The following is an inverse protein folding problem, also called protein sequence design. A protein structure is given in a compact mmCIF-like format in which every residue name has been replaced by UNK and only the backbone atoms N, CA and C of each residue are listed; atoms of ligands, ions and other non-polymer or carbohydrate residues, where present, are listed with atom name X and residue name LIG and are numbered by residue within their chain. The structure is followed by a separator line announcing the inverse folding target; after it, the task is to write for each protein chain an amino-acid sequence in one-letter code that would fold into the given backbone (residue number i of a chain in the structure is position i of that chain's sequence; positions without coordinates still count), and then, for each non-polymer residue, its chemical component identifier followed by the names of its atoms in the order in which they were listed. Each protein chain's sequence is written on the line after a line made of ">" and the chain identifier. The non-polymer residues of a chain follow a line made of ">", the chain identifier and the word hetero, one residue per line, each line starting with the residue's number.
data_IF_701514340814
#
_entry.id   IF_701514340814
#
_cell.length_a   1.000
_cell.length_b   1.000
_cell.length_c   1.000
_cell.angle_alpha   90.00
_cell.angle_beta   90.00
_cell.angle_gamma   90.00
#
_symmetry.space_group_name_H-M   'P 1'
#
loop_
_entity.id
_entity.type
_entity.pdbx_description
1 polymer ?
#
# COMPACT_ATOMS: atom_id res chain seq x y z
N UNK A 1 -10.12 8.31 -24.11
CA UNK A 1 -9.53 9.12 -23.27
C UNK A 1 -9.25 8.70 -22.21
N UNK A 2 -8.00 8.10 -21.63
CA UNK A 2 -7.50 7.43 -20.72
C UNK A 2 -7.72 7.46 -19.65
N UNK A 3 -8.99 6.82 -18.73
CA UNK A 3 -8.91 6.79 -17.34
C UNK A 3 -7.74 7.21 -16.25
N UNK A 4 -7.52 8.24 -15.61
CA UNK A 4 -6.49 8.26 -14.42
C UNK A 4 -6.95 8.11 -13.15
N UNK A 5 -5.87 7.80 -12.48
CA UNK A 5 -6.16 7.53 -11.22
C UNK A 5 -4.85 8.34 -9.96
N UNK A 6 -5.49 8.67 -9.25
CA UNK A 6 -4.09 9.59 -8.02
C UNK A 6 -4.28 8.89 -7.12
N UNK A 7 -3.32 8.24 -6.59
CA UNK A 7 -3.09 7.65 -5.18
C UNK A 7 -2.42 8.41 -4.34
N UNK A 8 -2.84 8.67 -3.09
CA UNK A 8 -1.85 9.33 -2.03
C UNK A 8 -1.14 8.66 -1.22
N UNK A 9 -0.25 8.42 -0.87
CA UNK A 9 0.01 7.04 0.18
C UNK A 9 0.32 6.19 -0.05
N UNK A 10 2.24 5.68 -0.20
CA UNK A 10 2.31 4.04 -0.95
C UNK A 10 2.53 3.19 0.40
N UNK A 11 1.67 3.20 1.34
CA UNK A 11 1.68 2.18 2.18
C UNK A 11 1.05 0.76 1.89
N UNK A 12 0.17 0.30 2.44
CA UNK A 12 0.05 -1.02 2.10
C UNK A 12 -1.53 -1.10 1.28
N UNK A 13 -2.19 0.17 1.84
CA UNK A 13 -3.96 0.66 0.86
C UNK A 13 -3.58 0.95 -0.23
N UNK A 14 -2.25 1.99 0.02
CA UNK A 14 -2.70 2.91 -1.51
C UNK A 14 -1.33 1.49 -2.47
N UNK A 15 -0.65 1.07 -1.91
CA UNK A 15 0.09 0.44 -3.19
C UNK A 15 -0.63 -0.95 -3.28
N UNK A 16 -2.09 -1.36 -2.97
CA UNK A 16 -3.02 -2.35 -3.16
C UNK A 16 -3.58 -1.48 -4.28
N UNK A 17 -4.43 -0.01 -4.07
CA UNK A 17 -5.45 0.26 -4.99
C UNK A 17 -4.31 0.92 -5.80
N UNK A 18 -3.00 1.17 -5.84
CA UNK A 18 -2.28 1.74 -7.35
C UNK A 18 -2.88 0.26 -7.98
N UNK A 19 -2.02 -0.86 -7.29
CA UNK A 19 -2.09 -2.07 -8.65
C UNK A 19 -3.36 -2.48 -9.16
N UNK A 20 -4.48 -2.83 -8.22
CA UNK A 20 -5.67 -2.92 -8.82
C UNK A 20 -6.44 -2.03 -10.03
N UNK A 21 -6.07 -0.82 -9.62
CA UNK A 21 -6.53 0.18 -10.85
C UNK A 21 -5.66 -0.41 -11.88
N UNK A 22 -4.33 -0.27 -12.03
CA UNK A 22 -3.88 -0.45 -12.89
C UNK A 22 -3.85 -1.55 -13.87
N UNK A 23 -3.52 -3.13 -13.44
CA UNK A 23 -4.30 -4.27 -13.47
C UNK A 23 -5.82 -4.17 -14.56
N UNK A 24 -6.35 -3.33 -13.78
CA UNK A 24 -8.12 -3.01 -14.51
C UNK A 24 -7.71 -1.97 -16.06
N UNK A 25 -6.25 -1.74 -16.54
CA UNK A 25 -6.12 -0.56 -17.82
C UNK A 25 -5.83 0.61 -17.22
N UNK A 26 -6.15 1.17 -15.69
CA UNK A 26 -6.32 2.34 -15.12
C UNK A 26 -4.34 2.89 -15.05
N UNK A 27 -4.29 4.26 -16.05
CA UNK A 27 -3.04 5.07 -15.37
C UNK A 27 -2.95 5.36 -14.25
N UNK A 28 -2.12 5.21 -13.58
CA UNK A 28 -1.91 5.36 -11.73
C UNK A 28 -0.50 6.53 -11.50
N UNK A 29 -1.03 7.25 -10.93
CA UNK A 29 -0.08 8.23 -10.15
C UNK A 29 0.27 7.56 -8.70
N UNK A 30 1.35 7.25 -8.34
CA UNK A 30 1.25 6.77 -6.72
C UNK A 30 2.37 7.77 -6.32
N UNK A 31 1.87 9.17 -5.67
CA UNK A 31 2.35 9.85 -4.31
C UNK A 31 3.34 8.69 -2.97
N UNK A 32 3.84 9.14 -2.68
CA UNK A 32 4.39 8.93 -1.41
C UNK A 32 6.04 9.47 -1.13
N UNK A 33 5.67 10.23 -0.03
CA UNK A 33 6.89 11.08 0.43
C UNK A 33 8.12 10.79 0.90
N UNK A 34 8.34 9.17 1.14
CA UNK A 34 9.56 8.79 1.13
C UNK A 34 10.38 8.51 0.09
N UNK A 35 11.73 8.60 0.28
CA UNK A 35 12.55 9.20 1.51
C UNK A 35 12.83 10.32 1.39
N UNK A 36 11.94 11.07 0.69
CA UNK A 36 12.44 12.55 0.82
C UNK A 36 11.92 13.25 2.41
N UNK A 37 10.57 12.71 2.75
CA UNK A 37 10.23 12.55 4.12
C UNK A 37 10.26 11.44 5.21
N UNK A 38 10.87 11.58 5.64
CA UNK A 38 10.25 10.18 6.48
C UNK A 38 9.16 10.38 7.65
N UNK A 39 8.63 9.73 8.39
CA UNK A 39 8.23 9.25 9.50
C UNK A 39 8.93 8.76 10.84
N UNK A 40 8.65 9.28 11.91
CA UNK A 40 9.03 8.19 13.31
C UNK A 40 9.02 6.90 13.12
N UNK A 41 7.41 6.09 12.71
CA UNK A 41 7.38 4.94 11.94
C UNK A 41 8.44 3.69 10.95
N UNK A 42 8.50 4.44 10.72
CA UNK A 42 9.37 4.19 8.92
C UNK A 42 10.85 3.89 8.99
N UNK A 43 11.66 3.56 8.29
CA UNK A 43 13.30 3.18 8.64
C UNK A 43 13.33 2.89 6.95
N UNK A 44 12.55 2.79 6.27
CA UNK A 44 12.67 2.79 4.87
C UNK A 44 12.34 3.67 3.62
N UNK A 45 12.40 4.05 2.23
CA UNK A 45 11.64 4.39 1.29
C UNK A 45 10.81 3.29 0.55
N UNK A 46 10.83 2.32 0.96
CA UNK A 46 9.70 1.43 0.68
C UNK A 46 8.35 1.56 0.52
N UNK A 47 7.97 1.02 -0.38
CA UNK A 47 6.39 0.69 -0.72
C UNK A 47 5.68 -0.30 0.52
N UNK A 48 4.79 -0.04 1.11
CA UNK A 48 4.05 -0.75 2.15
C UNK A 48 4.78 -1.55 3.08
N UNK A 49 5.68 -0.82 3.83
CA UNK A 49 7.01 -0.98 4.78
C UNK A 49 5.87 -1.44 6.26
N UNK A 50 6.09 -1.92 6.71
CA UNK A 50 5.28 -2.94 7.84
C UNK A 50 6.18 -2.31 9.12
N UNK A 51 5.43 -1.46 9.71
CA UNK A 51 6.02 -0.53 11.10
C UNK A 51 5.94 -1.05 12.48
N UNK A 52 4.89 -2.19 12.63
CA UNK A 52 4.32 -2.45 13.84
C UNK A 52 4.47 -3.58 14.30
N UNK A 53 4.07 -4.97 12.77
CA UNK A 53 4.26 -6.02 13.70
C UNK A 53 5.22 -6.66 11.62
N UNK A 54 5.36 -7.78 11.96
CA UNK A 54 5.70 -9.11 10.81
C UNK A 54 4.69 -9.61 10.34
N UNK A 55 3.46 -9.83 11.25
CA UNK A 55 2.30 -10.47 11.15
C UNK A 55 1.67 -10.00 10.65
N UNK A 56 0.26 -10.21 9.30
CA UNK A 56 -0.96 -10.16 8.82
C UNK A 56 -2.08 -10.74 9.32
N UNK A 57 -1.81 -10.85 10.81
CA UNK A 57 -2.84 -12.03 11.22
C UNK A 57 -3.05 -13.30 11.17
N UNK A 58 -3.86 -14.36 11.48
CA UNK A 58 -4.56 -15.69 11.17
C UNK A 58 -4.53 -15.81 9.82
N UNK A 59 -4.04 -16.45 9.41
CA UNK A 59 -4.07 -17.82 7.56
C UNK A 59 -5.08 -18.51 7.57
N UNK A 60 -5.13 -19.15 9.01
CA UNK A 60 -6.22 -20.61 9.32
C UNK A 60 -7.81 -20.58 8.75
N UNK A 61 -8.21 -21.42 8.01
CA UNK A 61 -9.36 -21.16 6.88
C UNK A 61 -10.39 -20.90 7.54
N UNK A 62 -10.69 -21.53 8.73
CA UNK A 62 -11.72 -21.32 9.76
C UNK A 62 -11.99 -20.16 10.84
N UNK A 63 -10.67 -18.97 10.24
CA UNK A 63 -10.51 -17.63 10.89
C UNK A 63 -11.53 -16.58 10.21
N UNK A 64 -12.34 -16.02 10.43
CA UNK A 64 -12.33 -14.68 9.61
C UNK A 64 -11.32 -13.75 8.72
N UNK A 65 -10.56 -13.77 9.31
CA UNK A 65 -9.02 -13.27 8.73
C UNK A 65 -8.53 -14.14 7.70
N UNK A 66 -8.62 -15.32 7.87
CA UNK A 66 -8.19 -16.34 6.66
C UNK A 66 -8.86 -16.49 5.71
N UNK A 67 -10.39 -16.42 6.38
CA UNK A 67 -11.92 -16.46 5.03
C UNK A 67 -11.40 -15.32 4.16
N UNK A 68 -11.22 -13.91 4.81
CA UNK A 68 -10.55 -13.07 4.50
C UNK A 68 -9.58 -12.71 2.93
N UNK A 69 -8.29 -12.93 3.83
CA UNK A 69 -7.13 -13.66 2.97
C UNK A 69 -7.45 -14.61 1.62
N UNK A 70 -8.44 -15.72 1.86
CA UNK A 70 -8.52 -16.29 0.95
C UNK A 70 -9.29 -15.29 -0.18
N UNK A 71 -10.55 -14.96 0.27
CA UNK A 71 -11.18 -14.08 -0.85
C UNK A 71 -10.10 -13.12 -1.65
N UNK A 72 -9.11 -12.23 -0.98
CA UNK A 72 -8.48 -11.28 -1.29
C UNK A 72 -6.60 -11.99 -2.40
N UNK A 73 -6.58 -13.24 -1.60
CA UNK A 73 -6.16 -14.32 -3.17
C UNK A 73 -6.82 -14.39 -4.15
N UNK A 74 -7.89 -14.56 -4.11
CA UNK A 74 -8.79 -14.92 -5.64
C UNK A 74 -8.61 -13.60 -6.23
N UNK A 75 -9.31 -12.55 -5.72
CA UNK A 75 -9.02 -11.16 -6.35
C UNK A 75 -7.72 -11.03 -6.94
N UNK A 76 -6.74 -11.17 -6.62
CA UNK A 76 -5.59 -11.34 -6.87
C UNK A 76 -4.48 -10.15 -6.46
N UNK A 77 -4.74 -9.63 -4.91
CA UNK A 77 -4.16 -8.93 -4.20
C UNK A 77 -2.78 -9.08 -4.23
N UNK A 78 -2.17 -7.78 -4.92
CA UNK A 78 -0.67 -7.58 -4.74
C UNK A 78 0.28 -8.16 -3.45
N UNK A 79 -0.66 -7.37 -2.07
CA UNK A 79 0.16 -7.37 -0.81
C UNK A 79 -0.10 -8.72 -0.94
N UNK A 80 -1.00 -9.81 -0.34
CA UNK A 80 -1.21 -11.03 -0.15
C UNK A 80 -0.20 -12.20 -1.02
N UNK A 81 0.22 -11.90 -2.56
CA UNK A 81 0.84 -12.22 -3.56
C UNK A 81 2.09 -12.22 -2.88
N UNK A 82 2.64 -10.97 -2.72
CA UNK A 82 3.98 -10.40 -1.63
C UNK A 82 4.46 -11.28 -0.51
N UNK A 83 3.08 -11.51 0.19
CA UNK A 83 3.01 -11.78 1.58
C UNK A 83 3.39 -13.72 1.25
N UNK A 84 2.82 -14.11 0.48
CA UNK A 84 3.39 -15.65 0.37
C UNK A 84 4.08 -16.03 0.07
N UNK A 85 5.20 -15.14 -1.26
CA UNK A 85 6.83 -15.34 -1.23
C UNK A 85 7.27 -14.64 -0.27
N UNK A 86 7.18 -13.99 0.79
CA UNK A 86 7.59 -13.77 1.73
C UNK A 86 7.73 -14.27 2.99
N UNK A 87 7.07 -14.78 3.08
CA UNK A 87 6.51 -15.71 4.27
C UNK A 87 7.60 -16.69 5.37
N UNK A 88 7.40 -16.35 6.45
CA UNK A 88 8.09 -16.82 7.62
C UNK A 88 7.09 -17.54 8.38
N UNK A 89 7.86 -18.52 9.03
CA UNK A 89 7.18 -19.59 9.94
C UNK A 89 6.65 -18.90 11.04
N UNK A 90 5.75 -18.79 11.00
CA UNK A 90 4.78 -18.79 12.11
C UNK A 90 3.11 -19.14 12.43
N UNK A 91 3.38 -20.95 12.32
CA UNK A 91 2.26 -21.05 13.23
C UNK A 91 0.81 -21.18 11.79
N UNK A 92 0.01 -20.72 12.38
CA UNK A 92 -1.33 -20.33 11.81
C UNK A 92 -1.72 -19.01 11.37
N UNK A 93 0.05 -18.03 11.47
CA UNK A 93 -0.19 -16.64 10.94
C UNK A 93 -0.02 -16.78 9.70
N UNK A 94 -0.23 -15.58 8.71
CA UNK A 94 0.53 -14.87 7.69
C UNK A 94 1.79 -14.04 8.60
N UNK A 95 2.69 -14.20 8.61
CA UNK A 95 4.14 -13.35 8.73
C UNK A 95 4.59 -13.52 7.75
N UNK A 96 5.67 -12.83 7.65
CA UNK A 96 6.97 -12.12 6.40
C UNK A 96 7.95 -11.53 6.99
N UNK A 97 9.10 -12.17 6.26
CA UNK A 97 10.52 -10.95 6.47
C UNK A 97 9.82 -9.94 6.24
N UNK A 98 10.23 -8.61 6.99
CA UNK A 98 9.38 -6.84 6.42
C UNK A 98 10.37 -6.31 5.63
N UNK A 99 11.71 -6.61 5.35
CA UNK A 99 12.09 -5.70 4.47
C UNK A 99 12.03 -6.49 3.32
N UNK A 100 11.71 -7.73 2.93
CA UNK A 100 11.52 -8.30 1.62
C UNK A 100 10.56 -8.28 0.86
N UNK A 101 9.47 -8.72 1.93
CA UNK A 101 8.14 -8.53 1.53
C UNK A 101 7.81 -6.67 1.23
N UNK A 102 8.12 -5.30 1.65
CA UNK A 102 8.49 -4.30 1.23
C UNK A 102 9.24 -4.03 -0.38
N UNK A 103 10.49 -4.70 -0.13
CA UNK A 103 11.11 -4.88 -1.03
C UNK A 103 10.00 -5.31 -2.87
N UNK A 104 9.19 -6.37 -2.45
CA UNK A 104 8.88 -6.91 -3.35
C UNK A 104 7.79 -6.44 -3.58
N UNK A 105 7.20 -5.75 -2.92
CA UNK A 105 5.85 -4.76 -3.08
C UNK A 105 6.29 -3.88 -3.96
N UNK A 106 7.41 -3.19 -3.67
CA UNK A 106 8.02 -2.09 -4.39
C UNK A 106 8.70 -2.04 -5.40
N UNK A 107 9.69 -3.37 -5.60
CA UNK A 107 9.78 -4.29 -6.69
C UNK A 107 8.64 -3.77 -8.15
N UNK A 108 7.56 -4.84 -8.01
CA UNK A 108 6.27 -5.02 -8.66
C UNK A 108 5.66 -3.78 -8.67
N UNK A 109 5.62 -2.55 -7.76
CA UNK A 109 4.77 -1.44 -7.70
C UNK A 109 5.19 -0.74 -9.33
N UNK A 110 6.64 -0.55 -8.93
CA UNK A 110 7.92 -0.01 -9.64
C UNK A 110 7.89 -0.23 -11.21
N UNK A 111 7.88 -1.39 -11.33
CA UNK A 111 7.96 -2.24 -12.75
C UNK A 111 6.38 -2.04 -13.74
N UNK A 112 5.33 -2.03 -12.94
CA UNK A 112 4.10 -1.90 -13.50
C UNK A 112 4.13 -1.09 -14.87
N UNK A 113 3.72 -1.14 -15.66
CA UNK A 113 3.90 0.23 -16.85
C UNK A 113 2.54 0.96 -16.83
N UNK A 114 1.73 0.96 -16.12
CA UNK A 114 0.39 1.35 -15.68
C UNK A 114 0.39 2.67 -14.53
N UNK A 115 1.83 2.66 -13.47
CA UNK A 115 2.05 2.92 -12.51
C UNK A 115 3.70 3.77 -12.37
N UNK A 116 2.89 5.33 -12.10
CA UNK A 116 4.38 6.15 -11.79
C UNK A 116 4.03 6.35 -10.63
N UNK A 117 5.49 6.47 -9.82
CA UNK A 117 5.75 6.62 -8.19
C UNK A 117 6.23 7.46 -8.43
N UNK A 118 5.67 8.62 -7.29
CA UNK A 118 6.38 9.76 -7.29
C UNK A 118 6.45 9.88 -5.86
N UNK A 119 7.92 10.17 -5.89
CA UNK A 119 8.22 10.46 -4.36
C UNK A 119 8.57 12.08 -3.86
N UNK A 120 7.37 12.43 -3.65
CA UNK A 120 7.13 13.77 -3.23
C UNK A 120 5.87 13.72 -2.10
N UNK A 121 5.45 14.65 -1.10
CA UNK A 121 4.99 15.23 -0.11
C UNK A 121 3.61 15.85 -0.93
N UNK A 122 2.01 15.17 -0.78
CA UNK A 122 1.22 15.50 -1.15
C UNK A 122 0.36 16.44 -0.10
N UNK A 123 0.91 17.44 0.26
CA UNK A 123 0.03 19.23 1.12
C UNK A 123 -1.49 18.86 1.10
N UNK A 124 -1.72 19.01 -0.39
CA UNK A 124 -3.10 19.60 -0.46
C UNK A 124 -3.58 18.10 -1.44
N UNK A 125 -5.00 18.24 -1.25
CA UNK A 125 -5.71 17.49 -2.46
C UNK A 125 -5.51 17.82 -3.99
N UNK A 126 -4.68 16.58 -4.41
CA UNK A 126 -4.50 16.75 -6.05
C UNK A 126 -6.15 16.90 -6.79
N UNK A 127 -5.60 18.16 -7.93
CA UNK A 127 -6.85 18.30 -8.92
C UNK A 127 -6.73 17.14 -9.72
N UNK A 128 -8.06 16.24 -9.89
CA UNK A 128 -7.90 14.97 -10.74
C UNK A 128 -9.00 14.43 -11.47
N UNK A 129 -9.32 13.11 -12.11
CA UNK A 129 -10.73 12.85 -12.46
C UNK A 129 -10.71 11.77 -11.65
N UNK A 130 -10.17 11.07 -10.50
CA UNK A 130 -10.57 10.60 -9.02
C UNK A 130 -9.17 10.14 -8.32
N UNK A 131 -9.28 10.69 -6.76
CA UNK A 131 -7.92 10.52 -6.03
C UNK A 131 -8.57 9.53 -4.95
N UNK A 132 -7.51 8.56 -4.73
CA UNK A 132 -7.45 7.82 -3.77
C UNK A 132 -6.77 7.78 -2.99
N UNK A 133 -7.16 8.66 -1.39
CA UNK A 133 -6.42 8.87 -0.30
C UNK A 133 -6.34 7.51 0.55
N UNK A 134 -5.20 7.20 0.63
CA UNK A 134 -4.46 6.06 1.47
C UNK A 134 -4.38 6.75 2.91
N UNK A 135 -4.66 6.08 3.78
CA UNK A 135 -4.64 6.35 5.40
C UNK A 135 -3.37 6.66 5.52
N UNK A 136 -2.02 7.41 5.92
CA UNK A 136 -1.47 7.54 6.59
C UNK A 136 -2.07 8.18 7.78
N UNK A 137 -1.43 7.60 9.29
CA UNK A 137 -1.53 8.32 10.53
C UNK A 137 -1.32 9.90 10.88
N UNK A 138 0.03 10.62 9.94
CA UNK A 138 0.47 11.84 9.63
C UNK A 138 -0.31 12.70 8.42
N UNK A 139 -1.12 12.26 8.04
CA UNK A 139 -1.93 12.82 6.93
C UNK A 139 -3.10 13.62 7.66
N UNK A 140 -4.06 12.14 8.07
CA UNK A 140 -5.25 12.48 8.70
C UNK A 140 -5.43 13.83 9.62
N UNK A 141 -4.96 14.52 10.37
CA UNK A 141 -4.71 15.29 11.23
C UNK A 141 -4.85 17.01 10.43
N UNK A 142 -4.21 16.87 9.30
CA UNK A 142 -3.93 18.22 8.53
C UNK A 142 -4.99 18.13 7.41
N UNK A 143 -6.23 17.32 7.26
CA UNK A 143 -7.20 17.22 6.56
C UNK A 143 -8.29 17.35 7.12
N UNK A 144 -8.57 16.49 8.37
CA UNK A 144 -9.92 16.72 8.77
C UNK A 144 -9.88 18.20 9.60
N UNK A 145 -9.28 19.24 9.97
CA UNK A 145 -9.61 20.28 10.62
C UNK A 145 -9.38 21.47 9.56
N UNK A 146 -10.42 21.75 9.01
CA UNK A 146 -10.05 23.08 8.44
C UNK A 146 -10.49 24.65 9.44
N UNK A 147 -10.46 24.39 10.74
CA UNK A 147 -10.57 25.26 11.67
C UNK A 147 -9.66 25.60 12.60
N UNK A 148 -8.13 25.17 12.44
CA UNK A 148 -7.07 25.53 13.06
C UNK A 148 -6.59 26.39 12.50
N UNK A 149 -6.78 27.46 12.14
CA UNK A 149 -5.79 28.54 11.90
C UNK A 149 -6.13 29.69 13.09
#
# INVERSE_FOLDING_TARGET
>A
MSVAVIVVGGGLAGSEAAWQAAERGVQVTLYEMRPRKMTPAHVSGRLAELVCSNSLGSDLPDRAAGVLKAELRYLRSLVLACADETRVPAGGALAVGRERFAAEVTRRVEAHPRITVVREEVTAIPEGPAVIQAPSTAAISSFINPYNS
#
